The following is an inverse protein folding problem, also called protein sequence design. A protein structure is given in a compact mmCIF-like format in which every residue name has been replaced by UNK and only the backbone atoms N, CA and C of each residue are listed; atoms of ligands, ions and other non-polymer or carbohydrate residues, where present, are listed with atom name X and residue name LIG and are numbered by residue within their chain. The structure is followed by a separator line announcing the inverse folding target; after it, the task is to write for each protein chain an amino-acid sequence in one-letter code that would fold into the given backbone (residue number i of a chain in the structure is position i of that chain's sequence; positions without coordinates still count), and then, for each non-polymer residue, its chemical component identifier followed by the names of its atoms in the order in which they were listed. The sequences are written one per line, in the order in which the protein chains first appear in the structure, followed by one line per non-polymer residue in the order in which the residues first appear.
data_IF_890404432867
#
_entry.id   IF_890404432867
#
_cell.length_a   1.000
_cell.length_b   1.000
_cell.length_c   1.000
_cell.angle_alpha   90.00
_cell.angle_beta   90.00
_cell.angle_gamma   90.00
#
_symmetry.space_group_name_H-M   'P 1'
#
loop_
_entity.id
_entity.type
_entity.pdbx_description
1 polymer ?
#
# COMPACT_ATOMS: atom_id res chain seq x y z
N UNK A 1 -10.80 20.20 -17.12
CA UNK A 1 -9.92 19.73 -16.12
C UNK A 1 -10.79 19.52 -14.97
N UNK A 2 -10.06 17.93 -15.03
CA UNK A 2 -11.03 17.42 -13.80
C UNK A 2 -10.51 17.85 -12.27
N UNK A 3 -11.33 17.66 -11.84
CA UNK A 3 -11.26 18.32 -10.33
C UNK A 3 -10.53 16.96 -9.56
N UNK A 4 -9.43 17.88 -9.08
CA UNK A 4 -8.73 16.60 -8.22
C UNK A 4 -9.38 16.29 -7.10
N UNK A 5 -9.63 15.46 -6.61
CA UNK A 5 -10.50 15.09 -5.21
C UNK A 5 -9.68 15.57 -4.44
N UNK A 6 -10.16 16.68 -3.46
CA UNK A 6 -9.76 16.55 -1.96
C UNK A 6 -8.54 15.56 -1.06
N UNK A 7 -8.39 15.86 -1.16
CA UNK A 7 -7.15 15.04 0.03
C UNK A 7 -7.48 14.97 1.02
N UNK A 8 -8.06 15.87 1.89
CA UNK A 8 -8.99 15.56 3.06
C UNK A 8 -9.71 14.64 3.20
N UNK A 9 -10.85 14.85 2.22
CA UNK A 9 -11.68 13.16 1.55
C UNK A 9 -11.06 12.32 1.63
N UNK A 10 -10.15 12.34 0.78
CA UNK A 10 -9.26 11.09 0.31
C UNK A 10 -8.76 9.90 1.62
N UNK A 11 -8.63 11.05 2.85
CA UNK A 11 -7.56 10.64 3.92
C UNK A 11 -8.61 9.93 4.93
N UNK A 12 -10.55 10.67 5.00
CA UNK A 12 -11.02 10.21 5.91
C UNK A 12 -11.58 8.51 5.33
N UNK A 13 -11.47 8.76 3.61
CA UNK A 13 -11.84 7.71 2.93
C UNK A 13 -10.88 6.86 3.54
N UNK A 14 -10.13 6.54 3.44
CA UNK A 14 -8.64 5.78 3.58
C UNK A 14 -8.55 5.04 5.13
N UNK A 15 -9.46 5.99 6.38
CA UNK A 15 -9.38 5.45 7.44
C UNK A 15 -10.48 4.87 7.67
N UNK A 16 -11.53 5.62 7.47
CA UNK A 16 -13.07 4.08 7.22
C UNK A 16 -12.36 3.01 6.43
N UNK A 17 -11.83 2.80 5.77
CA UNK A 17 -12.02 1.27 4.69
C UNK A 17 -10.68 0.70 5.63
N UNK A 18 -9.92 1.25 6.00
CA UNK A 18 -9.41 0.47 6.87
C UNK A 18 -9.75 0.35 8.63
N UNK A 19 -10.73 0.64 8.87
CA UNK A 19 -11.77 0.42 10.00
C UNK A 19 -12.35 -0.80 9.37
N UNK A 20 -13.24 -0.84 8.30
CA UNK A 20 -14.08 -1.66 7.88
C UNK A 20 -13.04 -2.76 7.35
N UNK A 21 -12.29 -2.91 7.06
CA UNK A 21 -11.07 -4.00 6.65
C UNK A 21 -10.98 -4.50 8.23
N UNK A 22 -10.14 -3.84 8.60
CA UNK A 22 -9.70 -4.61 10.50
C UNK A 22 -11.39 -5.32 10.69
N UNK A 23 -12.34 -4.36 10.83
CA UNK A 23 -13.27 -5.05 11.80
C UNK A 23 -14.12 -6.39 10.92
N UNK A 24 -13.87 -6.22 9.60
CA UNK A 24 -14.43 -7.66 8.83
C UNK A 24 -13.52 -8.40 9.47
N UNK A 25 -11.96 -8.34 8.88
CA UNK A 25 -11.21 -9.31 9.17
C UNK A 25 -11.15 -10.28 10.59
N UNK A 26 -11.44 -9.24 11.76
CA UNK A 26 -11.71 -9.65 13.36
C UNK A 26 -13.25 -10.93 13.23
N UNK A 27 -13.88 -10.68 12.29
CA UNK A 27 -15.37 -11.44 12.36
C UNK A 27 -14.99 -12.63 11.15
N UNK A 28 -14.01 -12.76 11.14
CA UNK A 28 -13.52 -14.15 9.73
C UNK A 28 -14.68 -13.48 8.63
N UNK A 29 -14.82 -12.48 8.18
CA UNK A 29 -14.84 -12.11 6.72
C UNK A 29 -14.33 -11.27 5.82
N UNK A 30 -13.40 -12.26 5.33
CA UNK A 30 -12.20 -11.51 4.12
C UNK A 30 -12.99 -11.35 3.09
N UNK A 31 -13.77 -11.81 2.88
CA UNK A 31 -14.31 -10.94 1.27
C UNK A 31 -14.71 -9.65 1.81
N UNK A 32 -15.23 -9.59 2.60
CA UNK A 32 -15.99 -7.83 2.88
C UNK A 32 -14.33 -7.16 3.30
N UNK A 33 -13.85 -7.98 3.89
CA UNK A 33 -11.70 -7.49 4.01
C UNK A 33 -11.32 -7.09 3.14
N UNK A 34 -11.50 -7.75 2.31
CA UNK A 34 -10.33 -7.56 0.82
C UNK A 34 -10.75 -6.41 -0.03
N UNK A 35 -12.56 -6.45 0.12
CA UNK A 35 -13.36 -5.09 -0.76
C UNK A 35 -12.44 -3.94 0.08
N UNK A 36 -12.60 -3.61 1.30
CA UNK A 36 -11.83 -2.35 1.51
C UNK A 36 -10.77 -2.02 2.10
N UNK A 37 -10.01 -3.20 1.42
CA UNK A 37 -8.37 -3.39 1.20
C UNK A 37 -7.97 -2.45 -0.14
N UNK A 38 -9.13 -3.53 -0.72
CA UNK A 38 -8.67 -2.70 -2.63
C UNK A 38 -9.64 -1.58 -2.55
N UNK A 39 -10.05 -1.17 -1.91
CA UNK A 39 -10.70 0.88 -1.58
C UNK A 39 -9.85 1.52 -0.77
N UNK A 40 -8.87 1.58 -0.13
CA UNK A 40 -8.07 2.11 0.48
C UNK A 40 -6.77 2.02 0.03
N UNK A 41 -6.28 0.88 -0.78
CA UNK A 41 -5.01 1.26 -1.33
C UNK A 41 -5.37 1.99 -2.91
N UNK A 42 -6.53 2.30 -3.31
CA UNK A 42 -6.86 2.71 -4.67
C UNK A 42 -7.12 4.31 -3.73
N UNK A 43 -7.61 4.35 -2.90
CA UNK A 43 -7.79 5.86 -2.37
C UNK A 43 -6.11 6.55 -1.82
N UNK A 44 -5.42 5.41 -1.35
CA UNK A 44 -3.17 5.91 -1.30
C UNK A 44 -3.36 6.25 -2.71
N UNK A 45 -3.64 5.27 -3.13
CA UNK A 45 -3.18 5.54 -5.21
C UNK A 45 -3.02 7.18 -5.70
N UNK A 46 -4.39 7.25 -5.20
CA UNK A 46 -5.18 8.63 -5.48
C UNK A 46 -4.23 9.90 -4.75
N UNK A 47 -4.38 9.98 -3.39
CA UNK A 47 -3.16 10.74 -2.24
C UNK A 47 -2.14 10.70 -3.80
N UNK A 48 -1.46 9.50 -3.44
CA UNK A 48 0.01 10.16 -4.36
C UNK A 48 0.22 10.16 -5.59
N UNK A 49 -0.81 10.34 -6.55
CA UNK A 49 -1.20 11.24 -7.75
C UNK A 49 -1.09 12.70 -7.74
N UNK A 50 -1.29 13.01 -5.86
CA UNK A 50 -1.29 14.75 -5.90
C UNK A 50 0.18 14.71 -5.05
N UNK A 51 1.12 14.15 -5.52
CA UNK A 51 2.66 14.28 -4.75
C UNK A 51 2.60 14.41 -3.65
N UNK A 52 3.77 14.87 -2.93
CA UNK A 52 3.63 15.17 -1.72
C UNK A 52 2.88 15.24 -0.82
N UNK A 53 1.70 16.94 -1.46
CA UNK A 53 0.95 17.01 -1.05
C UNK A 53 -0.23 15.68 -0.62
N UNK A 54 -0.18 15.16 -1.25
CA UNK A 54 -1.31 14.11 -0.95
C UNK A 54 -0.76 12.93 0.17
N UNK A 55 0.34 12.74 -0.23
CA UNK A 55 1.41 11.79 0.82
C UNK A 55 1.54 12.74 2.28
N UNK A 56 1.39 13.82 2.59
CA UNK A 56 1.59 15.06 3.75
C UNK A 56 0.02 14.89 4.12
N UNK A 57 -0.87 14.88 3.50
CA UNK A 57 -2.04 15.00 4.05
C UNK A 57 -2.47 13.43 4.95
N UNK A 58 -2.05 11.95 4.25
CA UNK A 58 -2.23 10.99 4.74
C UNK A 58 -1.72 10.91 6.46
N UNK A 59 -0.10 11.70 6.63
CA UNK A 59 0.53 11.63 7.69
C UNK A 59 -0.60 12.18 8.95
N UNK A 60 -1.49 13.00 8.63
CA UNK A 60 -2.54 13.27 9.69
C UNK A 60 -2.92 12.18 10.49
N UNK A 61 -3.00 11.39 9.74
CA UNK A 61 -3.28 9.73 10.26
C UNK A 61 -2.30 9.19 11.44
N UNK A 62 -1.43 9.39 11.30
CA UNK A 62 -0.46 8.70 12.17
C UNK A 62 -0.62 9.40 14.03
N UNK A 63 -1.65 10.06 14.10
CA UNK A 63 -2.15 10.08 15.66
C UNK A 63 -3.65 10.19 15.78
N UNK A 64 -4.37 9.08 15.06
CA UNK A 64 -5.16 8.75 15.08
C UNK A 64 -5.72 7.88 16.10
N UNK A 65 -6.95 8.35 16.91
CA UNK A 65 -7.42 6.99 17.70
C UNK A 65 -6.66 5.76 17.89
N UNK A 66 -7.57 5.02 16.79
CA UNK A 66 -7.61 3.54 16.64
C UNK A 66 -5.80 3.25 16.16
N UNK A 67 -5.76 2.27 16.63
CA UNK A 67 -4.10 1.92 15.73
C UNK A 67 -3.96 1.00 14.83
N UNK A 68 -5.02 0.44 14.47
CA UNK A 68 -4.76 -0.61 13.47
C UNK A 68 -4.82 1.13 11.86
N UNK A 69 -5.60 1.63 11.96
CA UNK A 69 -5.38 3.24 10.90
C UNK A 69 -3.76 3.94 11.05
N UNK A 70 -3.32 4.24 12.45
CA UNK A 70 -2.03 4.81 12.63
C UNK A 70 -1.07 3.79 12.15
N UNK A 71 -1.24 2.25 11.93
CA UNK A 71 0.10 1.50 11.81
C UNK A 71 -0.48 1.56 10.29
N UNK A 72 -1.26 1.04 9.54
CA UNK A 72 -1.29 1.34 8.51
C UNK A 72 -1.76 2.60 7.68
N UNK A 73 -1.20 3.49 8.61
CA UNK A 73 -0.82 4.95 7.33
C UNK A 73 0.80 5.17 7.75
N UNK A 74 1.39 4.74 8.44
CA UNK A 74 2.83 4.77 9.00
C UNK A 74 3.19 3.46 7.93
N UNK A 75 2.49 2.09 7.55
CA UNK A 75 3.05 1.87 6.58
C UNK A 75 3.27 2.09 5.23
N UNK A 76 2.12 2.55 4.88
CA UNK A 76 1.86 3.72 3.68
C UNK A 76 2.73 5.02 3.44
N UNK A 77 3.19 5.73 4.43
CA UNK A 77 4.28 6.31 4.61
C UNK A 77 6.06 5.88 5.22
N UNK A 78 6.12 4.70 5.24
CA UNK A 78 7.72 4.69 5.04
C UNK A 78 8.56 5.33 4.26
N UNK A 79 8.50 5.22 3.32
CA UNK A 79 9.45 6.08 1.63
C UNK A 79 9.17 7.73 1.92
N UNK A 80 8.14 8.06 2.77
CA UNK A 80 7.41 8.86 2.28
C UNK A 80 8.65 9.92 3.52
N UNK A 81 7.68 9.36 5.30
CA UNK A 81 7.87 10.34 6.49
C UNK A 81 8.95 8.75 7.17
N UNK A 82 9.91 8.52 6.61
CA UNK A 82 10.41 7.13 7.09
C UNK A 82 10.25 7.27 8.84
N UNK A 83 11.13 8.24 9.45
CA UNK A 83 11.29 8.15 10.70
C UNK A 83 9.83 8.63 11.55
N UNK A 84 9.18 9.36 10.81
CA UNK A 84 7.62 9.03 11.86
C UNK A 84 6.58 8.05 11.64
N UNK A 85 7.02 7.51 10.76
CA UNK A 85 6.32 6.15 10.20
C UNK A 85 7.09 4.98 11.10
N UNK A 86 8.16 5.15 11.22
CA UNK A 86 9.02 3.96 11.95
C UNK A 86 8.91 4.05 13.52
N UNK A 87 9.06 5.24 13.96
CA UNK A 87 8.13 5.60 15.65
C UNK A 87 6.96 4.94 15.75
N UNK A 88 6.06 5.27 14.50
CA UNK A 88 4.64 4.79 14.89
C UNK A 88 4.30 2.90 15.19
N UNK A 89 5.32 2.58 13.87
CA UNK A 89 5.08 1.56 13.85
C UNK A 89 5.75 0.94 15.00
N UNK A 90 7.53 1.08 15.28
CA UNK A 90 8.08 0.55 16.56
C UNK A 90 7.18 0.31 17.80
N UNK A 91 6.62 1.76 18.02
CA UNK A 91 5.65 2.00 19.33
C UNK A 91 4.50 0.47 19.19
N UNK A 92 3.55 0.56 17.96
CA UNK A 92 2.60 -0.67 17.64
C UNK A 92 3.39 -1.82 18.28
N UNK A 93 4.46 -1.90 17.32
CA UNK A 93 5.21 -3.23 17.77
C UNK A 93 4.90 -3.85 19.21
N UNK A 94 5.48 -2.76 20.27
CA UNK A 94 5.31 -3.29 21.79
C UNK A 94 4.62 -3.94 21.90
N UNK A 95 3.03 -3.65 21.51
CA UNK A 95 1.58 -4.15 21.78
C UNK A 95 1.51 -5.48 21.61
N UNK A 96 0.25 -5.63 21.48
CA UNK A 96 -0.26 -7.06 21.03
C UNK A 96 -1.00 -7.40 19.99
N UNK A 97 -1.73 -8.41 19.38
CA UNK A 97 -2.74 -8.50 18.38
C UNK A 97 -2.45 -8.12 17.00
N UNK A 98 -3.52 -7.51 16.56
CA UNK A 98 -3.64 -7.80 14.76
C UNK A 98 -2.12 -6.41 14.76
N UNK A 99 -2.72 -5.65 15.16
CA UNK A 99 -1.70 -4.32 15.24
C UNK A 99 -0.38 -3.89 15.38
N UNK A 100 -0.24 -4.58 16.31
CA UNK A 100 1.05 -4.99 16.88
C UNK A 100 1.78 -6.29 15.66
N UNK A 101 1.36 -7.38 15.11
CA UNK A 101 1.59 -7.97 14.20
C UNK A 101 2.05 -7.11 13.18
N UNK A 102 1.25 -6.69 12.57
CA UNK A 102 1.04 -6.11 11.05
C UNK A 102 2.30 -5.00 11.13
N UNK A 103 2.46 -4.29 12.22
CA UNK A 103 3.24 -3.32 12.76
C UNK A 103 4.93 -3.97 12.50
N UNK A 104 5.57 -4.85 13.44
CA UNK A 104 6.19 -5.95 13.28
C UNK A 104 6.88 -6.43 12.07
N UNK A 105 6.00 -6.72 10.92
CA UNK A 105 5.67 -7.59 9.86
C UNK A 105 6.03 -6.26 8.60
N UNK A 106 5.62 -5.47 8.86
CA UNK A 106 5.84 -3.69 8.17
C UNK A 106 7.13 -3.58 8.56
N UNK A 107 7.60 -3.75 9.64
CA UNK A 107 9.21 -3.32 10.03
C UNK A 107 10.22 -3.96 9.29
N UNK A 108 9.76 -5.46 9.45
CA UNK A 108 10.65 -6.64 9.00
C UNK A 108 11.10 -6.36 7.49
N UNK A 109 9.73 -6.47 6.59
CA UNK A 109 9.88 -5.95 5.05
C UNK A 109 10.79 -4.79 4.90
N UNK A 110 10.31 -3.59 5.66
CA UNK A 110 10.98 -2.54 5.62
C UNK A 110 12.70 -2.47 5.59
N UNK A 111 13.46 -3.18 6.69
CA UNK A 111 14.25 -3.87 6.96
C UNK A 111 15.05 -4.26 5.75
N UNK A 112 14.34 -5.46 5.41
CA UNK A 112 14.64 -6.23 4.45
C UNK A 112 14.86 -6.24 2.96
N UNK A 113 14.25 -4.56 3.08
CA UNK A 113 14.36 -4.08 1.89
C UNK A 113 13.59 -4.25 0.67
N UNK A 114 12.44 -5.38 0.98
CA UNK A 114 11.13 -5.78 0.42
C UNK A 114 9.79 -5.36 0.45
N UNK A 115 10.04 -3.90 1.11
CA UNK A 115 8.76 -3.09 1.00
C UNK A 115 8.50 -2.56 -0.38
N UNK A 116 6.91 -2.81 -0.30
CA UNK A 116 6.29 -2.38 -1.37
C UNK A 116 4.95 -1.43 -1.94
N UNK A 117 4.67 -1.04 -0.45
CA UNK A 117 3.57 -0.64 -1.17
C UNK A 117 3.40 1.16 -1.36
N UNK A 118 4.79 1.56 -1.37
CA UNK A 118 5.00 2.89 -1.91
C UNK A 118 6.13 2.71 -3.10
N UNK A 119 5.75 1.85 -4.18
CA UNK A 119 7.46 2.08 -4.91
C UNK A 119 7.55 3.38 -5.61
N UNK A 120 8.64 3.34 -5.24
CA UNK A 120 9.90 4.04 -6.13
C UNK A 120 9.11 4.56 -7.70
N UNK A 121 8.60 5.74 -8.07
CA UNK A 121 7.82 5.97 -9.20
C UNK A 121 8.88 5.51 -10.24
N UNK A 122 8.02 4.22 -11.16
CA UNK A 122 8.80 4.40 -12.68
C UNK A 122 8.13 5.61 -13.29
N UNK A 123 8.71 6.78 -12.82
CA UNK A 123 8.56 7.76 -13.96
C UNK A 123 9.90 7.19 -14.98
N UNK A 124 9.85 6.54 -16.05
CA UNK A 124 10.75 6.56 -17.14
C UNK A 124 10.29 4.89 -17.48
N UNK A 125 9.62 4.03 -17.08
CA UNK A 125 9.89 1.98 -17.88
C UNK A 125 8.52 2.36 -18.96
N UNK A 126 7.57 3.51 -19.29
CA UNK A 126 6.49 3.04 -20.10
C UNK A 126 6.99 3.90 -21.55
N UNK A 127 7.97 4.33 -21.40
CA UNK A 127 8.54 4.70 -22.63
C UNK A 127 9.27 3.79 -24.17
N UNK A 128 9.57 2.95 -23.18
CA UNK A 128 10.78 2.11 -23.65
C UNK A 128 10.11 0.49 -24.28
N UNK A 129 8.89 0.59 -24.04
CA UNK A 129 7.72 -0.54 -24.59
C UNK A 129 7.01 -0.59 -25.63
N UNK A 130 6.77 0.78 -26.28
CA UNK A 130 5.67 1.05 -27.22
C UNK A 130 6.79 1.73 -28.46
N UNK A 131 7.43 1.58 -28.19
CA UNK A 131 8.88 2.41 -29.89
C UNK A 131 9.36 0.60 -30.36
N UNK A 132 9.00 -0.79 -30.08
CA UNK A 132 9.49 -1.52 -30.49
C UNK A 132 8.29 -2.12 -31.19
N UNK A 133 8.02 -1.82 -32.49
CA UNK A 133 7.24 -1.94 -33.58
C UNK A 133 7.84 -3.93 -33.99
N UNK A 134 7.42 -4.83 -33.85
CA UNK A 134 7.75 -6.04 -33.79
C UNK A 134 7.74 -5.95 -35.44
N UNK A 135 9.56 -6.23 -36.11
CA UNK A 135 9.48 -6.70 -37.18
C UNK A 135 9.01 -8.35 -37.31
N UNK A 136 8.70 -8.63 -38.75
CA UNK A 136 8.32 -10.11 -38.88
C UNK A 136 9.14 -11.17 -38.80
N UNK A 137 10.14 -10.84 -38.45
CA UNK A 137 11.18 -12.26 -38.86
C UNK A 137 11.88 -12.89 -37.43
N UNK A 138 11.72 -12.30 -36.20
CA UNK A 138 12.19 -12.64 -34.86
C UNK A 138 11.78 -13.74 -34.62
N UNK A 139 12.33 -15.02 -34.29
CA UNK A 139 12.38 -16.03 -34.04
C UNK A 139 11.68 -16.33 -32.86
N UNK A 140 10.23 -16.91 -32.56
CA UNK A 140 9.78 -16.78 -31.41
C UNK A 140 10.06 -17.70 -30.34
N UNK A 141 10.69 -17.29 -29.13
CA UNK A 141 11.01 -18.21 -28.16
C UNK A 141 10.32 -19.02 -27.41
N UNK A 142 9.70 -20.25 -28.07
CA UNK A 142 9.35 -21.46 -26.66
C UNK A 142 10.73 -22.07 -25.93
N UNK A 143 10.58 -22.12 -24.63
CA UNK A 143 9.81 -22.83 -23.81
C UNK A 143 10.19 -22.57 -22.34
N UNK A 144 9.52 -22.83 -21.49
CA UNK A 144 9.66 -23.01 -19.88
C UNK A 144 10.48 -21.79 -19.25
N UNK A 145 9.82 -21.06 -18.14
CA UNK A 145 10.07 -21.33 -16.87
C UNK A 145 8.34 -21.18 -15.93
N UNK A 146 8.18 -22.09 -15.34
CA UNK A 146 7.00 -21.71 -14.47
C UNK A 146 7.40 -21.05 -12.97
N UNK A 147 6.57 -19.91 -13.32
CA UNK A 147 6.81 -18.73 -12.41
C UNK A 147 5.62 -18.44 -12.24
N UNK A 148 5.16 -18.57 -10.87
CA UNK A 148 3.75 -19.00 -9.78
C UNK A 148 3.08 -17.70 -10.02
N UNK A 149 1.96 -17.03 -11.04
CA UNK A 149 1.05 -16.17 -10.83
C UNK A 149 0.33 -16.60 -9.37
N UNK A 150 1.30 -16.06 -8.84
CA UNK A 150 0.69 -16.45 -7.03
C UNK A 150 1.14 -15.00 -6.27
N UNK A 151 1.66 -13.90 -6.04
CA UNK A 151 2.39 -13.04 -4.97
C UNK A 151 1.62 -11.61 -5.36
N UNK A 152 0.62 -11.42 -6.72
CA UNK A 152 0.01 -10.18 -6.58
C UNK A 152 -1.36 -9.66 -5.42
N UNK A 153 -1.95 -10.91 -4.33
CA UNK A 153 -3.01 -10.65 -4.00
C UNK A 153 -2.89 -10.73 -2.64
N UNK A 154 -2.12 -11.32 -2.22
CA UNK A 154 -1.31 -11.35 -0.33
C UNK A 154 -0.92 -10.34 0.32
N UNK A 155 -1.21 -9.49 -0.31
CA UNK A 155 -0.62 -7.85 0.39
C UNK A 155 -2.14 -7.66 1.30
N UNK A 156 -2.95 -8.07 1.02
CA UNK A 156 -3.65 -7.64 1.62
C UNK A 156 -4.60 -8.41 2.92
N UNK A 157 -4.02 -8.87 3.24
CA UNK A 157 -4.25 -10.16 4.62
C UNK A 157 -2.94 -9.63 5.98
N UNK A 158 -1.91 -9.04 5.45
CA UNK A 158 -0.87 -9.17 6.33
C UNK A 158 0.26 -7.95 5.77
N UNK A 159 -0.05 -6.51 6.10
CA UNK A 159 0.25 -5.99 6.03
C UNK A 159 0.92 -6.38 7.27
#
# INVERSE_FOLDING_TARGET
MVRQPDPTKLVVQFAEDVVLQTDAIWRGDHKTGNKHAKRYIATFQKLRTMGDVGRDALAALLVHERPDVRVMAAAFLLRHRTPDALDVLRDAARGSGGAAFGASEAIKRWEEGTWALDPEGERGLYRHRLERIPQPDDPSPRTETGLQRGDRQRIAFLI
#
